data_IF_219141516136
#
_entry.id   IF_219141516136
#
_cell.length_a   1.000
_cell.length_b   1.000
_cell.length_c   1.000
_cell.angle_alpha   90.00
_cell.angle_beta   90.00
_cell.angle_gamma   90.00
#
_symmetry.space_group_name_H-M   'P 1'
#
loop_
_entity.id
_entity.type
_entity.pdbx_description
1 polymer ?
#
# COMPACT_ATOMS: atom_id res chain seq x y z
N UNK A 1 11.32 16.22 8.57
CA UNK A 1 10.32 15.23 8.35
C UNK A 1 10.42 15.26 7.03
N UNK A 2 10.86 13.32 6.40
CA UNK A 2 11.17 13.42 5.06
C UNK A 2 9.41 13.21 4.03
N UNK A 3 10.03 13.05 2.57
CA UNK A 3 8.63 12.56 1.67
C UNK A 3 8.51 11.30 2.34
N UNK A 4 9.34 10.45 2.56
CA UNK A 4 9.31 9.09 2.78
C UNK A 4 8.40 8.42 4.10
N UNK A 5 9.08 9.51 5.20
CA UNK A 5 8.22 9.74 6.52
C UNK A 5 6.63 10.71 6.20
N UNK A 6 6.47 11.31 5.26
CA UNK A 6 5.03 11.63 5.11
C UNK A 6 4.33 10.66 4.46
N UNK A 7 4.85 10.00 3.56
CA UNK A 7 3.95 8.66 3.15
C UNK A 7 3.71 7.86 3.48
N UNK A 8 4.46 7.04 4.30
CA UNK A 8 4.30 6.16 5.29
C UNK A 8 3.04 6.64 6.07
N UNK A 9 3.30 8.09 7.10
CA UNK A 9 1.41 8.00 7.99
C UNK A 9 0.73 8.25 7.28
N UNK A 10 0.79 8.91 5.95
CA UNK A 10 -0.38 8.83 5.32
C UNK A 10 -1.04 7.48 4.79
N UNK A 11 0.20 6.38 4.76
CA UNK A 11 -0.29 4.83 4.44
C UNK A 11 -0.70 4.20 5.74
N UNK A 12 -0.33 4.58 6.81
CA UNK A 12 -0.30 4.00 8.49
C UNK A 12 -1.85 4.74 8.47
N UNK A 13 -2.03 5.66 8.32
CA UNK A 13 -3.81 6.44 9.01
C UNK A 13 -4.99 5.73 8.15
N UNK A 14 -4.32 5.50 6.84
CA UNK A 14 -5.37 4.91 5.73
C UNK A 14 -5.52 3.40 6.34
N UNK A 15 -4.60 2.58 6.78
CA UNK A 15 -4.41 1.37 7.16
C UNK A 15 -5.62 1.23 8.55
N UNK A 16 -5.51 2.34 9.31
CA UNK A 16 -5.96 1.71 10.59
C UNK A 16 -7.63 1.93 10.26
N UNK A 17 -7.79 3.10 9.63
CA UNK A 17 -8.71 3.76 9.34
C UNK A 17 -9.66 2.26 8.44
N UNK A 18 -8.98 2.22 7.61
CA UNK A 18 -9.80 0.71 6.81
C UNK A 18 -9.89 -0.30 7.58
N UNK A 19 -9.12 -0.91 8.79
CA UNK A 19 -9.79 -1.50 9.84
C UNK A 19 -10.99 -1.57 10.67
N UNK A 20 -10.60 -0.23 10.73
CA UNK A 20 -11.10 0.04 12.57
C UNK A 20 -12.99 1.01 12.27
N UNK A 21 -12.60 1.75 11.33
CA UNK A 21 -13.83 2.50 10.85
C UNK A 21 -14.79 2.43 10.06
N UNK A 22 -15.83 2.25 10.38
CA UNK A 22 -16.95 1.68 9.79
C UNK A 22 -17.07 3.21 8.72
N UNK A 23 -17.26 3.84 8.79
CA UNK A 23 -17.24 4.74 7.39
C UNK A 23 -16.11 5.10 6.77
N UNK A 24 -15.30 4.36 6.67
CA UNK A 24 -14.15 4.42 6.12
C UNK A 24 -14.43 3.45 4.73
N UNK A 25 -14.49 4.00 3.29
CA UNK A 25 -14.79 3.79 2.40
C UNK A 25 -14.35 1.66 2.17
N UNK A 26 -13.16 1.47 2.49
CA UNK A 26 -12.82 0.53 2.76
C UNK A 26 -12.79 -0.36 3.23
N UNK A 27 -13.85 -0.51 4.61
CA UNK A 27 -13.72 -0.81 5.76
C UNK A 27 -14.38 -2.10 5.39
N UNK A 28 -15.23 -2.25 4.57
CA UNK A 28 -15.98 -3.64 3.94
C UNK A 28 -15.25 -4.40 3.67
N UNK A 29 -13.88 -4.39 2.66
CA UNK A 29 -12.41 -4.83 2.34
C UNK A 29 -12.00 -5.52 3.35
N UNK A 30 -11.89 -4.84 4.52
CA UNK A 30 -10.96 -5.28 5.58
C UNK A 30 -11.42 -5.25 6.99
N UNK A 31 -12.09 -4.25 8.22
CA UNK A 31 -12.57 -3.93 9.25
C UNK A 31 -13.84 -4.60 9.04
N UNK A 32 -14.67 -5.24 8.47
CA UNK A 32 -15.50 -5.79 7.51
C UNK A 32 -15.62 -7.04 7.55
N UNK A 33 -14.50 -7.81 7.40
CA UNK A 33 -14.30 -9.13 7.35
C UNK A 33 -12.86 -9.74 8.06
N UNK A 34 -13.20 -9.26 9.32
CA UNK A 34 -12.46 -8.89 10.27
C UNK A 34 -10.59 -8.89 10.33
N UNK A 35 -10.31 -8.65 9.44
CA UNK A 35 -8.84 -8.25 9.14
C UNK A 35 -8.85 -7.00 9.98
N UNK A 36 -7.74 -7.26 10.74
CA UNK A 36 -7.07 -6.10 11.57
C UNK A 36 -5.26 -5.95 11.30
N UNK A 37 -5.15 -4.91 12.13
CA UNK A 37 -3.21 -4.24 12.52
C UNK A 37 -2.98 -5.46 12.99
N UNK A 38 -1.83 -5.48 13.19
CA UNK A 38 -1.42 -6.25 14.07
C UNK A 38 -0.79 -5.26 15.42
N UNK A 39 -0.81 -5.92 16.41
CA UNK A 39 -1.01 -5.39 17.76
C UNK A 39 0.68 -3.92 17.77
N UNK A 40 1.67 -4.67 17.64
CA UNK A 40 2.58 -4.09 17.25
C UNK A 40 2.84 -2.27 16.18
N UNK A 41 2.07 -2.35 15.07
CA UNK A 41 1.94 -1.61 14.45
C UNK A 41 0.45 -0.43 15.25
N UNK A 42 0.07 -1.15 15.37
CA UNK A 42 -1.57 -0.40 15.89
C UNK A 42 -1.04 0.51 16.73
N UNK A 43 -0.24 -0.21 17.57
CA UNK A 43 -0.14 0.76 19.17
C UNK A 43 1.34 1.62 18.80
N UNK A 44 1.89 1.42 17.89
CA UNK A 44 3.34 2.03 17.56
C UNK A 44 3.17 2.63 16.23
N UNK A 45 3.37 3.88 15.57
CA UNK A 45 3.42 4.75 13.98
C UNK A 45 4.77 4.02 13.99
N UNK A 46 5.70 4.45 14.79
CA UNK A 46 7.16 4.27 14.67
C UNK A 46 7.74 2.57 14.20
N UNK A 47 7.32 2.14 14.79
CA UNK A 47 7.38 0.59 14.56
C UNK A 47 6.65 0.26 13.46
N UNK A 48 5.82 0.88 12.94
CA UNK A 48 5.46 0.66 11.90
C UNK A 48 6.33 1.60 10.59
N UNK A 49 7.06 2.47 10.89
CA UNK A 49 7.68 3.30 10.00
C UNK A 49 9.03 2.21 9.73
N UNK A 50 9.55 2.36 10.70
CA UNK A 50 10.49 1.92 11.02
C UNK A 50 10.66 0.00 10.09
N UNK A 51 9.59 -0.87 10.36
CA UNK A 51 9.59 -1.91 9.52
C UNK A 51 9.03 -1.55 8.07
N UNK A 52 9.04 -0.55 7.67
CA UNK A 52 8.14 -0.27 6.59
C UNK A 52 9.63 0.31 5.30
N UNK A 53 10.03 1.20 5.99
CA UNK A 53 10.95 2.51 5.13
C UNK A 53 11.94 1.72 4.16
N UNK A 54 12.68 0.46 4.57
CA UNK A 54 13.54 -0.14 3.73
C UNK A 54 12.87 -0.66 2.81
N UNK A 55 11.71 -1.02 2.87
CA UNK A 55 10.10 -1.83 2.04
C UNK A 55 10.28 -0.66 0.76
N UNK A 56 10.22 0.34 0.75
CA UNK A 56 9.75 1.75 -0.13
C UNK A 56 10.26 1.45 -1.60
N UNK A 57 9.14 1.80 -2.48
CA UNK A 57 9.48 1.17 -4.18
C UNK A 57 10.05 2.15 -4.65
N UNK A 58 10.91 2.17 -5.62
CA UNK A 58 11.90 3.41 -6.15
C UNK A 58 10.39 4.74 -6.07
N UNK A 59 9.63 4.86 -6.61
CA UNK A 59 8.23 5.99 -7.27
C UNK A 59 7.33 5.17 -5.80
N UNK A 60 7.61 6.39 -5.31
CA UNK A 60 5.96 6.67 -4.15
C UNK A 60 4.64 6.84 -5.08
N UNK A 61 4.86 7.35 -6.64
CA UNK A 61 3.81 8.10 -7.05
C UNK A 61 2.80 6.66 -7.23
N UNK A 62 1.44 6.81 -7.09
CA UNK A 62 -0.16 5.71 -7.43
C UNK A 62 0.60 4.66 -6.45
N UNK A 63 1.22 4.50 -5.09
CA UNK A 63 1.59 3.75 -4.46
C UNK A 63 0.24 3.83 -3.64
N UNK A 64 0.32 1.94 -3.24
CA UNK A 64 -0.93 1.91 -1.87
C UNK A 64 -0.15 0.80 -1.52
N UNK A 65 -0.40 0.78 0.32
CA UNK A 65 -0.46 -0.51 0.92
C UNK A 65 -1.82 -1.47 0.20
N UNK A 66 -1.42 -2.88 0.47
CA UNK A 66 -2.20 -4.25 0.18
C UNK A 66 -1.71 -5.01 0.76
N UNK A 67 -2.77 -6.39 1.35
CA UNK A 67 -2.10 -7.70 1.50
C UNK A 67 -1.89 -8.59 0.47
N UNK A 68 -0.62 -8.96 0.74
CA UNK A 68 -0.38 -10.89 0.43
C UNK A 68 -1.01 -11.49 0.63
N UNK A 69 -1.27 -11.87 2.08
CA UNK A 69 -2.87 -12.78 2.16
C UNK A 69 -3.88 -12.39 3.11
N UNK A 70 -4.99 -12.06 2.19
CA UNK A 70 -6.39 -11.36 2.50
C UNK A 70 -6.77 -11.84 3.68
N UNK A 71 -6.40 -13.37 4.50
CA UNK A 71 -7.01 -14.16 5.74
C UNK A 71 -6.08 -13.49 6.69
N UNK A 72 -4.76 -12.64 6.60
CA UNK A 72 -4.24 -12.25 7.94
C UNK A 72 -4.18 -10.87 7.86
N UNK A 73 -3.36 -10.74 9.07
CA UNK A 73 -3.66 -9.06 9.42
C UNK A 73 -2.92 -8.37 8.65
N UNK A 74 -2.60 -6.70 8.71
CA UNK A 74 -1.63 -6.05 8.24
C UNK A 74 -0.32 -6.01 9.33
N UNK A 75 0.52 -6.60 8.63
CA UNK A 75 2.05 -6.99 9.72
C UNK A 75 3.01 -7.36 8.69
N UNK A 76 4.37 -7.29 9.33
CA UNK A 76 5.75 -7.53 8.52
C UNK A 76 5.61 -8.55 7.75
N UNK A 77 6.25 -8.47 6.61
CA UNK A 77 6.10 -9.81 5.89
C UNK A 77 4.35 -10.32 5.11
N UNK A 78 3.13 -9.44 5.57
CA UNK A 78 2.08 -9.83 4.93
C UNK A 78 1.56 -8.83 4.05
N UNK A 79 2.39 -7.86 3.83
CA UNK A 79 2.01 -6.57 2.48
C UNK A 79 2.60 -6.23 1.66
N UNK A 80 2.32 -5.82 0.76
CA UNK A 80 3.24 -5.13 0.01
C UNK A 80 2.59 -4.06 -1.02
N UNK A 81 3.91 -3.53 -2.12
CA UNK A 81 3.32 -1.96 -2.49
C UNK A 81 2.85 -1.99 -3.55
N UNK A 82 1.35 -2.19 -3.82
CA UNK A 82 0.94 -1.95 -5.00
C UNK A 82 0.40 -0.50 -5.75
N UNK A 83 0.34 -0.70 -7.16
CA UNK A 83 -0.15 0.25 -8.00
C UNK A 83 -1.31 0.61 -7.26
N UNK A 84 -2.19 1.78 -7.42
CA UNK A 84 -3.57 2.11 -7.53
C UNK A 84 -4.13 2.35 -8.65
N UNK A 85 -3.44 2.13 -9.87
CA UNK A 85 -4.13 2.44 -11.11
C UNK A 85 -4.40 1.02 -11.69
N UNK A 86 -5.46 1.29 -12.89
CA UNK A 86 -6.18 0.35 -13.43
C UNK A 86 -5.11 -0.13 -13.95
N UNK A 87 -4.23 0.07 -14.53
CA UNK A 87 -3.27 -0.23 -16.03
C UNK A 87 -2.36 -0.99 -15.30
N UNK A 88 -2.66 -2.06 -14.37
CA UNK A 88 -1.41 -3.15 -14.16
C UNK A 88 -0.69 -3.84 -14.87
N UNK A 89 -0.89 -4.26 -15.94
CA UNK A 89 -1.04 -5.09 -17.16
C UNK A 89 -0.10 -3.84 -18.21
N UNK A 90 0.54 -2.75 -18.02
CA UNK A 90 0.75 -1.94 -18.71
C UNK A 90 2.46 -1.18 -18.73
N UNK A 91 2.95 -2.20 -16.80
CA UNK A 91 3.95 -1.27 -16.56
C UNK A 91 5.31 -2.61 -16.64
N UNK A 92 6.56 -2.37 -17.10
CA UNK A 92 7.76 -2.44 -17.28
C UNK A 92 7.91 -3.56 -15.67
N UNK A 93 8.80 -4.82 -15.30
CA UNK A 93 8.89 -5.26 -14.70
C UNK A 93 9.69 -4.80 -13.25
N UNK A 94 10.22 -3.80 -13.31
CA UNK A 94 10.97 -2.75 -12.69
C UNK A 94 10.03 -1.96 -11.97
N UNK A 95 8.28 -1.90 -12.27
CA UNK A 95 7.45 -1.04 -12.06
C UNK A 95 7.19 0.36 -12.50
N UNK A 96 8.32 0.63 -13.72
CA UNK A 96 8.21 2.28 -14.12
C UNK A 96 6.77 1.95 -14.63
N UNK A 97 6.53 3.24 -15.53
CA UNK A 97 5.46 3.74 -16.26
C UNK A 97 6.23 3.62 -18.00
N UNK A 98 5.77 2.62 -18.34
CA UNK A 98 6.56 3.15 -19.88
C UNK A 98 6.33 4.59 -20.67
N UNK A 99 7.37 4.71 -21.21
CA UNK A 99 7.15 6.31 -21.87
C UNK A 99 5.73 5.89 -22.60
N UNK A 100 5.41 7.50 -22.98
CA UNK A 100 4.32 7.46 -23.87
C UNK A 100 4.25 6.94 -25.26
N UNK A 101 5.80 6.72 -25.91
CA UNK A 101 6.04 6.18 -26.85
C UNK A 101 5.71 5.01 -26.96
N UNK A 102 6.73 4.56 -25.75
CA UNK A 102 5.89 2.58 -25.77
C UNK A 102 4.76 2.36 -25.33
N UNK A 103 4.01 3.23 -25.08
CA UNK A 103 2.89 2.43 -24.49
C UNK A 103 1.76 2.99 -26.13
N UNK A 104 2.24 3.48 -26.58
CA UNK A 104 1.76 3.51 -28.35
C UNK A 104 2.06 2.57 -29.15
N UNK A 105 3.71 1.99 -28.78
CA UNK A 105 3.73 0.69 -29.76
C UNK A 105 3.24 -0.65 -29.48
N UNK A 106 2.76 -0.56 -28.54
CA UNK A 106 2.31 -1.67 -27.79
C UNK A 106 0.43 -2.18 -28.17
N UNK A 107 -0.14 -1.31 -28.93
CA UNK A 107 -1.48 -1.19 -28.98
C UNK A 107 -1.45 -1.15 -30.57
N UNK A 108 -0.55 -1.60 -31.12
CA UNK A 108 -0.52 -2.55 -32.84
C UNK A 108 -0.83 -3.76 -33.25
#
# INVERSE_FOLDING_TARGET
MTIKDRFLKQQYAWMIAACYSRKHPDFHRYGGVDVAVSSRWKESLDAFINDMIDTLPRSLSERRLELRNPRRPFEPGNVEWVFASKHRGLRAPDGTHPSMPEMRARRV
#
